data_IF_457694273418
#
_entry.id   IF_457694273418
#
_cell.length_a   1.000
_cell.length_b   1.000
_cell.length_c   1.000
_cell.angle_alpha   90.00
_cell.angle_beta   90.00
_cell.angle_gamma   90.00
#
_symmetry.space_group_name_H-M   'P 1'
#
loop_
_entity.id
_entity.type
_entity.pdbx_description
1 polymer ?
#
# COMPACT_ATOMS: atom_id res chain seq x y z
N UNK A 1 8.25 -35.02 -10.20
CA UNK A 1 8.22 -33.32 -9.86
C UNK A 1 6.42 -33.38 -9.07
N UNK A 2 6.37 -32.92 -7.79
CA UNK A 2 5.02 -33.23 -7.14
C UNK A 2 4.59 -31.66 -7.21
N UNK A 3 3.92 -30.81 -7.80
CA UNK A 3 3.08 -30.10 -8.07
C UNK A 3 2.51 -29.50 -6.65
N UNK A 4 2.83 -29.13 -5.77
CA UNK A 4 2.48 -28.63 -4.12
C UNK A 4 1.87 -26.55 -4.85
N UNK A 5 0.47 -27.10 -4.82
CA UNK A 5 -0.58 -25.64 -5.32
C UNK A 5 -0.46 -24.85 -4.12
N UNK A 6 -0.28 -23.62 -4.44
CA UNK A 6 0.24 -22.07 -3.29
C UNK A 6 -1.40 -22.28 -2.74
N UNK A 7 -2.38 -22.66 -3.22
CA UNK A 7 -3.41 -22.86 -2.28
C UNK A 7 -3.61 -23.96 -1.51
N UNK A 8 -3.26 -24.37 -0.54
CA UNK A 8 -3.48 -25.49 0.45
C UNK A 8 -4.68 -25.11 0.77
N UNK A 9 -6.05 -25.36 0.39
CA UNK A 9 -7.54 -25.14 0.91
C UNK A 9 -7.71 -26.81 1.86
N UNK A 10 -7.66 -26.73 3.16
CA UNK A 10 -8.22 -27.75 3.95
C UNK A 10 -9.02 -27.78 3.31
N UNK A 11 -9.28 -29.18 3.81
CA UNK A 11 -10.93 -29.55 3.66
C UNK A 11 -11.76 -29.76 4.72
N UNK A 12 -12.58 -28.61 4.47
CA UNK A 12 -13.76 -28.14 5.43
C UNK A 12 -14.38 -29.60 5.90
N UNK A 13 -14.42 -30.16 7.04
CA UNK A 13 -15.28 -31.25 7.99
C UNK A 13 -16.70 -31.13 6.95
N UNK A 14 -16.75 -32.32 6.86
CA UNK A 14 -18.43 -32.70 5.99
C UNK A 14 -19.74 -31.83 7.05
N UNK A 15 -20.32 -30.81 5.94
CA UNK A 15 -21.68 -30.22 5.92
C UNK A 15 -23.04 -31.11 6.84
N UNK A 16 -22.97 -30.44 8.41
CA UNK A 16 -23.92 -30.85 8.96
C UNK A 16 -24.32 -29.61 8.60
N UNK A 17 -25.60 -29.46 8.01
CA UNK A 17 -26.61 -28.04 8.07
C UNK A 17 -27.41 -27.82 8.98
N UNK A 18 -26.75 -27.15 10.48
CA UNK A 18 -27.41 -26.35 10.98
C UNK A 18 -28.95 -25.88 10.92
N UNK A 19 -30.04 -26.18 11.60
CA UNK A 19 -31.25 -25.51 11.27
C UNK A 19 -31.34 -24.08 11.61
N UNK A 20 -30.28 -23.65 12.20
CA UNK A 20 -30.18 -22.29 12.22
C UNK A 20 -29.73 -21.23 11.01
N UNK A 21 -29.67 -21.36 9.72
CA UNK A 21 -29.66 -21.01 8.48
C UNK A 21 -31.10 -20.48 7.94
N UNK A 22 -31.23 -19.42 7.70
CA UNK A 22 -31.95 -18.84 7.01
C UNK A 22 -31.82 -19.32 5.68
N UNK A 23 -32.69 -19.80 4.63
CA UNK A 23 -32.70 -20.16 3.13
C UNK A 23 -31.70 -19.32 2.50
N UNK A 24 -32.18 -18.00 2.33
CA UNK A 24 -30.96 -16.48 1.92
C UNK A 24 -29.56 -17.14 2.50
N UNK A 25 -28.90 -17.15 3.65
CA UNK A 25 -27.54 -17.26 4.09
C UNK A 25 -27.06 -19.20 2.87
N UNK A 26 -28.03 -19.85 3.22
CA UNK A 26 -28.01 -21.36 1.90
C UNK A 26 -27.73 -20.97 0.78
N UNK A 27 -28.46 -19.96 0.17
CA UNK A 27 -28.11 -19.28 -1.05
C UNK A 27 -27.13 -18.72 -1.27
N UNK A 28 -26.44 -17.80 -0.42
CA UNK A 28 -25.12 -16.88 -0.32
C UNK A 28 -23.64 -17.94 -0.20
N UNK A 29 -24.19 -18.71 0.64
CA UNK A 29 -23.20 -19.90 0.72
C UNK A 29 -22.92 -20.80 -0.80
N UNK A 30 -23.91 -21.29 -1.31
CA UNK A 30 -24.10 -22.08 -2.71
C UNK A 30 -23.15 -21.16 -3.84
N UNK A 31 -23.58 -19.48 -4.18
CA UNK A 31 -23.12 -18.70 -4.43
C UNK A 31 -21.80 -18.66 -4.42
N UNK A 32 -21.41 -18.71 -3.08
CA UNK A 32 -19.61 -18.59 -3.01
C UNK A 32 -19.10 -19.68 -2.93
N UNK A 33 -19.66 -21.28 -3.02
CA UNK A 33 -19.09 -22.14 -3.65
C UNK A 33 -18.98 -22.45 -5.28
N UNK A 34 -19.98 -22.03 -5.83
CA UNK A 34 -20.00 -21.49 -7.31
C UNK A 34 -18.60 -21.02 -7.32
N UNK A 35 -18.94 -19.88 -6.94
CA UNK A 35 -17.75 -18.76 -7.57
C UNK A 35 -16.25 -19.59 -7.24
N UNK A 36 -16.09 -20.36 -6.21
CA UNK A 36 -14.59 -20.94 -6.10
C UNK A 36 -14.50 -21.55 -7.19
N UNK A 37 -15.26 -22.61 -7.37
CA UNK A 37 -15.25 -23.74 -8.46
C UNK A 37 -15.40 -23.35 -9.98
N UNK A 38 -15.88 -22.49 -9.68
CA UNK A 38 -15.75 -21.63 -11.48
C UNK A 38 -14.14 -21.13 -11.18
N UNK A 39 -13.49 -20.31 -10.52
CA UNK A 39 -12.37 -19.86 -10.09
C UNK A 39 -11.03 -21.13 -10.80
N UNK A 40 -11.20 -22.21 -10.06
CA UNK A 40 -10.73 -23.09 -10.30
C UNK A 40 -10.64 -23.71 -11.65
N UNK A 41 -12.23 -23.73 -11.81
CA UNK A 41 -11.84 -24.54 -13.41
C UNK A 41 -11.43 -23.49 -14.64
N UNK A 42 -11.47 -22.26 -14.46
CA UNK A 42 -10.63 -20.66 -14.85
C UNK A 42 -12.29 -20.63 -16.18
N UNK A 43 -13.22 -20.90 -15.71
CA UNK A 43 -14.75 -20.08 -16.07
C UNK A 43 -15.06 -19.08 -15.81
N UNK A 44 -13.98 -17.43 -16.24
CA UNK A 44 -14.36 -16.34 -15.74
C UNK A 44 -15.58 -15.63 -15.85
N UNK A 45 -16.21 -16.58 -17.11
CA UNK A 45 -17.76 -15.86 -17.04
C UNK A 45 -18.62 -16.04 -16.43
N UNK A 46 -18.85 -17.59 -15.58
CA UNK A 46 -19.84 -17.62 -14.71
C UNK A 46 -19.16 -16.91 -13.58
N UNK A 47 -17.80 -17.14 -13.22
CA UNK A 47 -17.26 -16.57 -11.61
C UNK A 47 -17.49 -15.17 -11.57
N UNK A 48 -17.57 -14.23 -12.47
CA UNK A 48 -17.86 -12.85 -12.71
C UNK A 48 -19.54 -12.53 -12.37
N UNK A 49 -20.35 -13.26 -13.22
CA UNK A 49 -21.84 -13.56 -12.77
C UNK A 49 -21.85 -13.63 -11.36
N UNK A 50 -21.53 -14.89 -10.67
CA UNK A 50 -21.59 -14.95 -8.90
C UNK A 50 -20.98 -14.17 -8.74
N UNK A 51 -19.84 -13.69 -8.49
CA UNK A 51 -19.71 -12.86 -7.77
C UNK A 51 -20.46 -11.07 -7.94
N UNK A 52 -20.80 -10.77 -9.04
CA UNK A 52 -21.70 -9.93 -9.05
C UNK A 52 -23.14 -9.84 -8.27
N UNK A 53 -23.56 -11.46 -8.05
CA UNK A 53 -24.70 -11.20 -7.54
C UNK A 53 -23.66 -11.20 -5.70
N UNK A 54 -23.25 -11.74 -5.40
CA UNK A 54 -22.41 -11.48 -4.05
C UNK A 54 -22.14 -10.13 -3.86
N UNK A 55 -21.81 -9.41 -4.17
CA UNK A 55 -21.13 -8.06 -4.23
C UNK A 55 -22.45 -7.30 -3.65
N UNK A 56 -23.48 -7.94 -3.94
CA UNK A 56 -25.18 -6.99 -3.97
C UNK A 56 -26.06 -7.25 -2.60
N UNK A 57 -25.40 -8.29 -2.20
CA UNK A 57 -25.47 -9.18 -0.67
C UNK A 57 -25.21 -8.29 0.64
N UNK A 58 -25.58 -7.62 1.69
CA UNK A 58 -24.36 -7.19 2.52
C UNK A 58 -24.71 -7.25 3.73
N UNK A 59 -24.86 -8.72 3.02
CA UNK A 59 -24.11 -9.85 4.36
C UNK A 59 -22.89 -10.76 4.07
N UNK A 60 -22.27 -9.96 2.85
CA UNK A 60 -21.00 -10.01 2.42
C UNK A 60 -19.85 -8.93 2.68
N UNK A 61 -19.12 -8.92 3.52
CA UNK A 61 -17.98 -8.20 3.99
C UNK A 61 -16.98 -8.08 2.69
N UNK A 62 -17.29 -7.11 1.69
CA UNK A 62 -16.10 -6.40 0.82
C UNK A 62 -14.87 -6.77 1.41
N UNK A 63 -14.54 -7.06 2.64
CA UNK A 63 -13.04 -7.44 2.82
C UNK A 63 -12.21 -8.24 2.98
N UNK A 64 -13.21 -9.17 2.71
CA UNK A 64 -13.22 -10.71 2.82
C UNK A 64 -12.84 -11.04 0.64
N UNK A 65 -13.34 -10.67 0.23
CA UNK A 65 -14.09 -10.65 -1.64
C UNK A 65 -13.00 -10.17 -2.49
N UNK A 66 -12.37 -9.03 -1.91
CA UNK A 66 -11.95 -7.77 -3.14
C UNK A 66 -11.20 -8.45 -3.49
N UNK A 67 -10.04 -9.48 -3.22
CA UNK A 67 -9.15 -9.90 -3.55
C UNK A 67 -9.17 -11.03 -4.52
N UNK A 68 -10.95 -11.23 -4.57
CA UNK A 68 -11.81 -12.22 -5.56
C UNK A 68 -12.04 -11.51 -6.89
N UNK A 69 -12.66 -10.31 -6.60
CA UNK A 69 -12.85 -9.47 -7.38
C UNK A 69 -11.80 -9.24 -8.70
N UNK A 70 -10.61 -8.94 -8.18
CA UNK A 70 -8.89 -8.65 -8.19
C UNK A 70 -8.60 -9.91 -9.28
N UNK A 71 -9.10 -10.58 -8.95
CA UNK A 71 -8.71 -12.06 -9.80
C UNK A 71 -9.71 -12.56 -11.08
N UNK A 72 -10.57 -11.66 -10.91
CA UNK A 72 -12.14 -11.72 -12.00
C UNK A 72 -11.68 -10.72 -12.95
N UNK A 73 -10.46 -9.89 -13.15
CA UNK A 73 -10.64 -8.94 -13.84
C UNK A 73 -9.88 -9.39 -14.90
N UNK A 74 -10.42 -9.56 -16.27
CA UNK A 74 -9.19 -10.13 -17.31
C UNK A 74 -7.76 -9.45 -17.47
N UNK A 75 -6.48 -9.92 -17.37
CA UNK A 75 -5.38 -9.83 -17.42
C UNK A 75 -4.71 -9.97 -18.77
N UNK A 76 -4.19 -8.80 -19.30
CA UNK A 76 -4.17 -8.93 -20.82
C UNK A 76 -2.78 -9.45 -20.72
N UNK A 77 -2.41 -10.30 -21.62
CA UNK A 77 -1.33 -11.47 -21.89
C UNK A 77 -1.71 -12.75 -22.93
N UNK A 78 -0.84 -13.58 -23.20
CA UNK A 78 -1.06 -14.68 -24.29
C UNK A 78 -1.08 -15.63 -23.23
N UNK A 79 -2.31 -16.60 -23.23
CA UNK A 79 -3.01 -17.94 -22.61
C UNK A 79 -1.65 -18.46 -22.29
N UNK A 80 -1.25 -18.47 -20.91
CA UNK A 80 -0.21 -18.71 -20.92
C UNK A 80 0.70 -18.30 -19.70
N UNK A 81 1.03 -16.89 -19.88
CA UNK A 81 2.09 -16.20 -18.91
C UNK A 81 0.86 -14.63 -17.78
N UNK A 82 1.16 -15.23 -16.68
CA UNK A 82 0.91 -13.68 -15.88
C UNK A 82 0.61 -12.55 -16.64
N UNK A 83 -0.63 -12.85 -17.31
CA UNK A 83 -0.68 -10.99 -18.22
C UNK A 83 -0.65 -10.03 -17.35
N UNK A 84 0.04 -8.54 -17.81
CA UNK A 84 0.50 -7.75 -16.94
C UNK A 84 -1.13 -7.00 -16.85
N UNK A 85 -0.60 -6.44 -15.78
CA UNK A 85 -1.81 -5.62 -15.17
C UNK A 85 -2.54 -4.88 -15.83
N UNK A 86 -3.81 -4.66 -16.14
CA UNK A 86 -4.50 -3.79 -17.18
C UNK A 86 -5.08 -2.87 -16.39
N UNK A 87 -5.40 -1.66 -16.89
CA UNK A 87 -5.57 -0.11 -16.51
C UNK A 87 -7.46 0.17 -15.41
N UNK A 88 -7.91 -1.26 -15.99
CA UNK A 88 -9.27 -1.53 -14.75
C UNK A 88 -8.73 -2.23 -13.63
N UNK A 89 -7.27 -3.30 -13.65
CA UNK A 89 -7.58 -3.20 -12.11
C UNK A 89 -6.65 -2.57 -11.24
N UNK A 90 -6.37 -1.58 -12.03
CA UNK A 90 -6.14 -0.36 -10.79
C UNK A 90 -6.57 0.28 -10.43
N UNK A 91 -8.15 0.87 -11.82
CA UNK A 91 -9.52 1.51 -11.55
C UNK A 91 -9.96 0.88 -10.50
N UNK A 92 -10.00 -0.54 -10.36
CA UNK A 92 -10.68 -1.48 -9.32
C UNK A 92 -10.01 -1.72 -7.81
N UNK A 93 -8.88 -1.40 -7.74
CA UNK A 93 -7.99 -0.87 -6.44
C UNK A 93 -7.98 0.15 -5.85
N UNK A 94 -8.37 1.11 -7.04
CA UNK A 94 -8.31 2.79 -6.36
C UNK A 94 -9.90 2.52 -6.26
N UNK A 95 -10.74 2.20 -6.83
CA UNK A 95 -12.29 2.08 -6.01
C UNK A 95 -12.26 0.95 -4.56
N UNK A 96 -11.64 0.33 -4.52
CA UNK A 96 -12.08 -0.61 -3.30
C UNK A 96 -11.23 0.27 -2.38
N UNK A 97 -9.99 0.72 -2.31
CA UNK A 97 -9.22 1.45 -1.53
C UNK A 97 -9.92 2.80 -0.64
N UNK A 98 -11.04 3.35 -1.38
CA UNK A 98 -12.20 4.62 -1.28
C UNK A 98 -13.22 3.60 0.00
N UNK A 99 -13.38 2.38 -0.65
CA UNK A 99 -14.57 1.55 0.10
C UNK A 99 -14.43 1.04 1.12
N UNK A 100 -12.62 0.81 1.28
CA UNK A 100 -11.77 -0.29 2.79
C UNK A 100 -10.99 0.45 3.01
N UNK A 101 -10.89 1.67 4.18
CA UNK A 101 -10.22 2.45 4.85
C UNK A 101 -8.98 1.61 5.39
N UNK A 102 -9.66 0.96 6.15
CA UNK A 102 -8.46 -0.04 7.43
C UNK A 102 -7.62 -0.69 6.40
N UNK A 103 -7.82 -1.21 5.44
CA UNK A 103 -6.71 -1.97 4.28
C UNK A 103 -6.20 -1.47 3.34
N UNK A 104 -6.22 0.08 3.42
CA UNK A 104 -5.39 1.19 2.52
C UNK A 104 -4.12 1.25 2.01
N UNK A 105 -3.27 0.51 3.17
CA UNK A 105 -1.50 0.33 3.29
C UNK A 105 -1.52 -0.91 2.50
N UNK A 106 -2.64 -1.98 2.41
CA UNK A 106 -2.14 -2.98 1.46
C UNK A 106 -2.72 -2.88 -0.10
N UNK A 107 -3.81 -2.44 0.03
CA UNK A 107 -4.22 -1.64 -1.37
C UNK A 107 -3.39 -0.84 -1.85
N UNK A 108 -2.27 -0.23 -1.19
CA UNK A 108 -1.88 1.07 -2.06
C UNK A 108 -0.59 0.63 -2.39
N UNK A 109 0.20 -0.66 -1.95
CA UNK A 109 1.12 -1.61 -2.18
C UNK A 109 1.14 -2.39 -3.46
N UNK A 110 -0.55 -3.04 -3.56
CA UNK A 110 -1.28 -3.73 -4.49
C UNK A 110 -1.30 -2.46 -5.84
N UNK A 111 -1.63 -1.33 -5.80
CA UNK A 111 -1.79 -0.33 -6.87
C UNK A 111 -0.44 0.06 -7.05
N UNK A 112 0.61 0.47 -6.14
CA UNK A 112 2.02 0.66 -6.82
C UNK A 112 2.56 -0.10 -8.03
N UNK A 113 2.08 -1.65 -6.94
CA UNK A 113 2.41 -3.35 -8.24
C UNK A 113 2.28 -3.44 -9.54
N UNK A 114 0.88 -2.90 -9.46
CA UNK A 114 -0.10 -2.97 -10.45
C UNK A 114 0.56 -1.72 -11.88
N UNK A 115 0.57 -0.67 -11.12
CA UNK A 115 1.54 0.25 -12.09
C UNK A 115 2.89 -0.09 -12.39
N UNK A 116 3.51 -0.70 -11.68
CA UNK A 116 5.14 -0.93 -12.19
C UNK A 116 4.96 -2.29 -13.31
N UNK A 117 3.81 -3.17 -12.76
CA UNK A 117 3.85 -4.12 -13.83
C UNK A 117 3.47 -3.60 -15.59
N UNK A 118 2.53 -2.55 -15.30
CA UNK A 118 1.71 -1.64 -16.52
C UNK A 118 3.41 -0.67 -17.08
N UNK A 119 4.26 -0.59 -16.29
CA UNK A 119 5.47 0.53 -16.64
C UNK A 119 4.92 1.91 -16.34
N UNK A 120 4.13 2.13 -15.77
CA UNK A 120 3.59 3.48 -15.93
C UNK A 120 4.29 4.14 -14.43
N UNK A 121 5.56 3.99 -14.09
CA UNK A 121 6.29 4.35 -13.22
C UNK A 121 6.44 5.59 -12.53
N UNK A 122 5.83 6.33 -13.58
CA UNK A 122 5.63 8.19 -12.94
C UNK A 122 4.36 8.28 -11.92
N UNK A 123 3.21 7.87 -12.67
CA UNK A 123 1.91 7.48 -11.67
C UNK A 123 1.96 6.58 -10.45
N UNK A 124 2.95 5.33 -10.78
CA UNK A 124 3.11 4.99 -9.72
C UNK A 124 3.63 5.54 -8.27
N UNK A 125 5.00 6.98 -9.05
CA UNK A 125 5.56 7.56 -7.90
C UNK A 125 5.02 8.17 -7.56
N UNK A 126 3.54 9.26 -8.15
CA UNK A 126 2.88 10.41 -7.99
C UNK A 126 1.85 9.56 -6.78
N UNK A 127 1.20 8.02 -7.14
CA UNK A 127 -0.06 7.73 -6.08
C UNK A 127 1.21 7.88 -4.75
N UNK A 128 2.45 7.69 -4.90
CA UNK A 128 3.04 6.62 -3.35
C UNK A 128 3.14 8.06 -3.02
N UNK A 129 3.81 8.88 -3.62
CA UNK A 129 4.46 10.65 -2.95
C UNK A 129 3.42 11.08 -1.98
N UNK A 130 1.94 10.98 -2.40
CA UNK A 130 0.68 11.87 -1.98
C UNK A 130 0.08 11.44 -0.85
N UNK A 131 0.34 9.40 -0.43
CA UNK A 131 0.43 9.15 0.62
C UNK A 131 1.00 8.71 1.59
N UNK A 132 2.29 9.04 1.11
CA UNK A 132 3.63 8.54 1.84
C UNK A 132 4.00 9.43 3.05
N UNK A 133 3.35 10.47 2.99
CA UNK A 133 3.90 11.76 4.42
C UNK A 133 2.63 11.66 5.16
N UNK A 134 1.33 11.06 4.55
CA UNK A 134 0.65 10.46 5.59
C UNK A 134 0.43 9.01 6.51
N UNK A 135 -0.05 9.87 7.62
CA UNK A 135 0.14 8.37 8.67
C UNK A 135 -1.48 7.80 8.15
N UNK A 136 -1.01 6.16 8.77
CA UNK A 136 -0.05 5.42 8.76
C UNK A 136 0.95 4.81 7.82
N UNK A 137 0.74 5.81 6.70
CA UNK A 137 1.78 5.13 5.76
C UNK A 137 3.02 5.12 5.56
N UNK A 138 3.62 6.80 6.52
CA UNK A 138 5.06 7.06 6.84
C UNK A 138 5.89 5.88 7.88
N UNK A 139 5.27 4.95 8.51
CA UNK A 139 5.77 4.15 9.53
C UNK A 139 5.64 2.71 8.11
N UNK A 140 5.37 2.36 7.48
CA UNK A 140 5.56 1.32 6.61
C UNK A 140 7.20 1.36 6.04
N UNK A 141 8.15 0.79 6.62
CA UNK A 141 9.75 0.89 5.73
C UNK A 141 9.13 0.16 4.08
N UNK A 142 8.26 -0.40 3.96
CA UNK A 142 7.93 -1.13 2.34
C UNK A 142 7.94 -0.11 1.21
N UNK A 143 6.80 0.54 2.02
CA UNK A 143 6.76 1.66 1.07
C UNK A 143 7.63 2.73 0.77
N UNK A 144 8.38 3.00 1.65
CA UNK A 144 9.45 4.07 1.32
C UNK A 144 10.76 3.34 0.53
N UNK A 145 10.50 1.32 0.55
CA UNK A 145 11.88 1.04 -0.38
C UNK A 145 10.88 1.11 -1.95
N UNK A 146 9.97 0.91 -1.74
CA UNK A 146 9.19 0.98 -3.25
C UNK A 146 9.42 2.52 -3.74
N UNK A 147 9.34 3.57 -3.06
CA UNK A 147 9.45 4.79 -3.12
C UNK A 147 11.13 4.81 -3.83
N UNK A 148 11.83 4.41 -2.71
CA UNK A 148 13.18 4.58 -2.88
C UNK A 148 13.83 4.04 -4.58
N UNK A 149 13.16 2.75 -4.43
CA UNK A 149 13.33 1.80 -6.24
C UNK A 149 12.75 2.73 -7.52
N UNK A 150 11.39 3.06 -7.19
CA UNK A 150 11.05 4.10 -8.28
C UNK A 150 11.90 5.49 -8.60
N UNK A 151 12.37 6.18 -7.17
CA UNK A 151 12.96 7.75 -7.77
C UNK A 151 14.75 6.78 -8.51
N UNK A 152 14.72 6.10 -7.94
CA UNK A 152 15.86 5.72 -8.84
C UNK A 152 16.20 5.22 -9.77
N UNK A 153 14.83 4.30 -10.20
CA UNK A 153 14.49 4.17 -11.91
C UNK A 153 14.25 5.18 -12.64
N UNK A 154 13.28 5.92 -11.91
CA UNK A 154 13.41 7.12 -13.24
C UNK A 154 14.45 8.22 -13.22
N UNK A 155 15.40 7.93 -12.25
CA UNK A 155 17.01 8.95 -12.09
C UNK A 155 17.41 8.44 -13.43
N UNK A 156 17.89 7.06 -13.59
CA UNK A 156 18.24 6.60 -15.25
C UNK A 156 18.22 7.28 -16.76
N UNK A 157 19.52 7.65 -16.72
CA UNK A 157 19.04 8.08 -18.77
C UNK A 157 18.14 7.15 -19.53
N UNK A 158 17.20 7.97 -19.93
CA UNK A 158 16.39 7.58 -21.08
C UNK A 158 17.40 7.08 -21.88
N UNK A 159 18.33 5.25 -21.79
CA UNK A 159 18.95 5.17 -22.95
C UNK A 159 17.70 5.11 -24.24
N UNK A 160 18.12 5.88 -24.82
CA UNK A 160 17.30 6.48 -26.32
C UNK A 160 18.00 4.59 -27.09
N UNK A 161 16.85 4.18 -27.28
CA UNK A 161 17.35 2.49 -27.99
C UNK A 161 17.79 2.98 -29.54
N UNK A 162 18.75 3.65 -29.74
CA UNK A 162 19.41 3.65 -30.70
C UNK A 162 20.96 4.06 -30.58
N UNK A 163 21.84 3.26 -30.52
CA UNK A 163 22.86 2.93 -31.70
C UNK A 163 23.84 1.43 -30.82
N UNK A 164 23.59 0.83 -31.77
CA UNK A 164 24.76 -0.41 -31.82
C UNK A 164 25.12 -1.01 -30.68
N UNK A 165 24.81 -2.63 -31.17
CA UNK A 165 25.03 -4.22 -30.90
C UNK A 165 26.30 -3.94 -30.37
N UNK A 166 26.90 -5.39 -29.21
CA UNK A 166 28.14 -5.58 -28.66
C UNK A 166 27.93 -4.42 -27.32
N UNK A 167 28.01 -5.68 -26.19
CA UNK A 167 28.87 -6.57 -25.29
C UNK A 167 27.73 -7.43 -24.14
N UNK A 168 27.61 -8.13 -24.60
CA UNK A 168 27.13 -9.55 -23.56
C UNK A 168 28.29 -9.52 -22.42
N UNK A 169 28.27 -8.33 -21.43
CA UNK A 169 29.11 -8.63 -20.40
C UNK A 169 29.13 -9.43 -19.58
N UNK A 170 29.51 -10.68 -19.14
CA UNK A 170 29.17 -12.13 -18.15
C UNK A 170 29.49 -10.93 -16.79
N UNK A 171 28.40 -11.37 -15.92
CA UNK A 171 27.81 -11.05 -14.79
C UNK A 171 28.98 -11.77 -13.94
N UNK A 172 30.62 -11.25 -13.59
CA UNK A 172 31.30 -11.95 -12.61
C UNK A 172 30.62 -10.71 -11.77
N UNK A 173 30.69 -11.65 -10.53
CA UNK A 173 29.81 -11.66 -8.84
C UNK A 173 30.88 -10.12 -8.18
N UNK A 174 31.37 -9.61 -8.77
CA UNK A 174 31.80 -8.45 -7.90
C UNK A 174 31.12 -6.96 -8.55
N UNK A 175 30.11 -6.62 -7.12
CA UNK A 175 29.59 -5.87 -7.12
C UNK A 175 30.43 -4.41 -7.28
N UNK A 176 30.06 -4.08 -8.64
CA UNK A 176 30.61 -2.09 -8.78
C UNK A 176 29.92 -1.81 -8.44
N UNK A 177 30.34 -0.50 -7.84
CA UNK A 177 29.59 0.96 -7.39
C UNK A 177 28.52 1.34 -8.52
N UNK A 178 27.52 1.85 -8.15
CA UNK A 178 26.40 2.33 -9.48
C UNK A 178 26.67 3.57 -10.10
N UNK A 179 27.32 3.80 -11.40
CA UNK A 179 27.97 4.71 -11.95
C UNK A 179 26.62 5.32 -12.18
N UNK A 180 26.70 6.49 -11.21
CA UNK A 180 25.42 7.61 -11.13
C UNK A 180 25.95 9.02 -11.66
N UNK A 181 26.53 8.91 -12.46
CA UNK A 181 27.39 9.86 -13.30
C UNK A 181 26.22 10.89 -13.95
N UNK A 182 25.38 9.83 -15.08
CA UNK A 182 24.61 10.60 -15.77
C UNK A 182 23.32 10.85 -15.34
N UNK A 183 23.03 10.60 -14.00
CA UNK A 183 21.72 10.17 -13.04
C UNK A 183 20.98 11.63 -12.69
N UNK A 184 20.01 11.96 -12.54
CA UNK A 184 19.45 12.78 -12.27
C UNK A 184 19.64 13.15 -10.37
N UNK A 185 20.57 13.57 -10.33
CA UNK A 185 21.01 13.96 -8.85
C UNK A 185 19.70 14.16 -8.24
N UNK A 186 18.51 15.08 -8.40
CA UNK A 186 17.64 15.10 -7.55
C UNK A 186 17.27 13.93 -6.92
N UNK A 187 16.52 13.39 -7.79
CA UNK A 187 15.85 11.92 -7.87
C UNK A 187 16.89 10.92 -7.36
N UNK A 188 17.95 10.92 -7.67
CA UNK A 188 18.75 10.11 -6.57
C UNK A 188 18.96 10.12 -5.39
N UNK A 189 18.92 11.83 -4.76
CA UNK A 189 19.14 12.15 -3.92
C UNK A 189 17.33 11.72 -2.75
N UNK A 190 16.80 12.60 -3.74
CA UNK A 190 15.04 11.55 -3.26
C UNK A 190 15.36 10.25 -2.76
N UNK A 191 15.87 9.51 -3.64
CA UNK A 191 15.88 7.84 -3.24
C UNK A 191 16.96 7.58 -2.21
N UNK A 192 17.70 8.25 -1.62
CA UNK A 192 18.21 8.02 -0.87
C UNK A 192 17.54 8.40 0.77
N UNK A 193 17.05 9.25 0.74
CA UNK A 193 16.14 9.57 1.34
C UNK A 193 15.10 9.05 2.02
N UNK A 194 14.36 8.08 0.81
CA UNK A 194 13.49 7.05 0.80
C UNK A 194 14.37 5.68 1.97
N UNK A 195 15.48 5.71 0.94
CA UNK A 195 16.28 4.17 1.79
C UNK A 195 16.56 4.23 3.14
N UNK A 196 17.31 5.41 3.52
CA UNK A 196 17.10 6.22 4.89
C UNK A 196 16.31 6.02 5.78
N UNK A 197 15.15 6.57 5.79
CA UNK A 197 13.49 6.43 6.28
C UNK A 197 13.26 4.73 6.79
N UNK A 198 13.32 3.86 5.42
CA UNK A 198 13.28 2.77 5.59
C UNK A 198 14.14 1.98 6.45
N UNK A 199 15.82 2.57 6.31
CA UNK A 199 16.56 1.67 7.31
C UNK A 199 16.16 2.36 9.23
N UNK A 200 15.47 3.96 8.69
CA UNK A 200 15.23 3.76 10.22
C UNK A 200 14.27 3.36 10.72
N UNK A 201 13.27 2.82 10.04
CA UNK A 201 11.89 1.85 10.86
C UNK A 201 12.11 0.56 10.58
N UNK A 202 13.06 -0.03 9.68
CA UNK A 202 13.46 -1.45 9.78
C UNK A 202 15.07 -1.80 9.75
N UNK A 203 15.64 -1.90 11.04
CA UNK A 203 17.53 -1.04 10.85
C UNK A 203 17.89 -2.98 10.36
N UNK A 204 17.22 -3.64 10.27
CA UNK A 204 17.70 -5.13 9.43
C UNK A 204 17.53 -5.20 8.00
N UNK A 205 16.79 -3.96 7.66
CA UNK A 205 16.81 -3.96 5.72
C UNK A 205 18.03 -4.16 5.22
N UNK A 206 18.80 -5.16 4.81
CA UNK A 206 19.72 -5.46 3.87
C UNK A 206 19.17 -5.13 2.21
N UNK A 207 18.27 -4.61 1.83
CA UNK A 207 18.16 -4.17 1.05
C UNK A 207 18.55 -2.71 0.96
N UNK A 208 17.83 -1.75 1.74
CA UNK A 208 17.91 -0.84 1.85
C UNK A 208 19.45 -0.27 2.19
N UNK A 209 20.05 -0.85 2.91
CA UNK A 209 21.34 -0.56 3.36
C UNK A 209 22.30 -1.44 2.34
N UNK A 210 22.64 -1.76 1.55
CA UNK A 210 22.87 -2.53 -0.44
C UNK A 210 23.08 -1.61 -1.11
N UNK A 211 21.42 -0.77 -1.44
CA UNK A 211 21.53 0.51 -2.40
C UNK A 211 22.13 1.78 -1.34
N UNK A 212 21.93 1.91 -0.19
CA UNK A 212 22.91 3.29 0.24
C UNK A 212 24.43 3.05 -0.03
N UNK A 213 24.85 1.79 0.35
CA UNK A 213 26.36 1.47 -0.25
C UNK A 213 26.83 1.61 -1.68
N UNK A 214 26.10 1.40 -2.13
CA UNK A 214 26.35 1.33 -3.66
C UNK A 214 26.13 2.65 -4.43
N UNK A 215 25.42 3.58 -3.78
CA UNK A 215 24.65 5.04 -4.05
C UNK A 215 25.91 5.68 -3.40
N UNK A 216 27.01 5.28 -2.79
CA UNK A 216 28.01 5.99 -1.95
C UNK A 216 27.36 7.10 -1.08
N UNK A 217 26.22 6.43 -0.22
CA UNK A 217 26.06 7.56 0.74
C UNK A 217 26.41 6.48 1.98
N UNK A 218 26.97 7.75 2.71
CA UNK A 218 27.48 7.05 4.89
C UNK A 218 26.22 7.17 5.53
N UNK A 219 26.05 5.37 5.64
CA UNK A 219 25.00 4.99 6.66
C UNK A 219 25.18 5.81 7.86
N UNK A 220 26.55 6.70 8.38
CA UNK A 220 26.47 7.26 9.94
C UNK A 220 25.46 8.62 10.28
N UNK A 221 25.35 9.36 8.86
CA UNK A 221 24.41 10.67 8.90
C UNK A 221 22.43 10.14 9.72
N UNK A 222 22.37 8.67 9.28
CA UNK A 222 21.17 8.37 10.16
C UNK A 222 21.21 8.34 11.68
N UNK A 223 22.43 8.07 12.39
CA UNK A 223 22.20 8.24 13.81
C UNK A 223 22.36 9.32 14.05
N UNK A 224 22.66 10.49 13.71
CA UNK A 224 22.97 11.92 14.21
C UNK A 224 21.20 12.33 14.00
N UNK A 225 20.51 12.06 13.07
CA UNK A 225 19.44 12.59 13.21
C UNK A 225 18.38 12.23 13.97
N UNK A 226 18.71 11.16 14.53
CA UNK A 226 17.73 10.01 15.42
C UNK A 226 18.21 10.62 16.88
N UNK A 227 19.48 10.92 17.14
CA UNK A 227 19.72 11.29 18.52
C UNK A 227 19.59 13.10 18.56
N UNK A 228 19.36 13.41 17.72
CA UNK A 228 18.89 15.13 17.42
C UNK A 228 17.62 15.20 18.07
N UNK A 229 16.55 14.51 17.42
CA UNK A 229 15.35 14.32 17.58
C UNK A 229 14.82 14.09 18.87
N UNK A 230 15.45 13.66 19.82
CA UNK A 230 15.24 13.10 21.17
C UNK A 230 16.04 14.33 22.41
N UNK A 231 17.04 15.31 22.12
CA UNK A 231 17.67 16.17 23.04
C UNK A 231 16.33 17.49 22.51
N UNK A 232 15.56 17.72 22.56
CA UNK A 232 14.53 18.83 22.98
C UNK A 232 13.30 18.34 24.39
N UNK A 233 14.37 18.12 25.33
CA UNK A 233 13.10 18.47 26.83
C UNK A 233 14.84 19.49 27.76
N UNK A 234 14.33 20.23 27.90
CA UNK A 234 15.19 21.22 29.14
C UNK A 234 15.15 22.60 28.71
N UNK A 235 14.35 23.33 28.77
CA UNK A 235 14.39 24.56 28.67
C UNK A 235 13.32 25.59 29.25
N UNK A 236 13.14 25.72 30.81
CA UNK A 236 12.21 27.16 31.03
C UNK A 236 10.59 27.26 31.24
N UNK A 237 10.09 26.57 31.92
CA UNK A 237 8.72 27.12 32.13
C UNK A 237 8.80 28.43 33.15
N UNK A 238 8.26 29.04 31.68
CA UNK A 238 7.98 30.55 32.42
C UNK A 238 6.64 30.64 32.75
N UNK A 239 6.44 30.87 33.85
CA UNK A 239 5.09 30.98 34.75
C UNK A 239 4.48 31.96 34.02
N UNK A 240 2.81 32.18 33.71
CA UNK A 240 2.23 33.02 32.92
C UNK A 240 1.56 33.75 34.71
N UNK A 241 1.82 34.94 34.43
CA UNK A 241 1.70 36.24 35.53
C UNK A 241 0.13 36.16 35.71
N UNK A 242 -0.45 36.48 37.13
CA UNK A 242 -1.63 36.59 38.04
C UNK A 242 -2.22 38.06 36.67
N UNK A 243 -3.19 37.44 36.26
CA UNK A 243 -4.02 38.53 35.73
C UNK A 243 -5.08 39.30 36.76
N UNK A 244 -4.38 40.55 37.67
CA UNK A 244 -5.51 41.28 38.32
C UNK A 244 -6.21 42.07 37.48
N UNK A 245 -7.99 40.93 37.43
CA UNK A 245 -8.70 42.30 36.81
C UNK A 245 -9.27 42.19 38.38
N UNK A 246 -9.49 44.00 38.60
CA UNK A 246 -10.14 44.51 39.63
C UNK A 246 -11.56 44.56 39.11
N UNK A 247 -12.46 44.31 40.44
CA UNK A 247 -13.88 44.83 40.21
C UNK A 247 -14.44 45.83 39.56
N UNK A 248 -15.47 46.03 39.04
CA UNK A 248 -16.40 46.79 39.10
C UNK A 248 -17.60 46.49 38.20
N UNK A 249 -19.04 46.97 38.29
CA UNK A 249 -19.96 46.88 37.51
C UNK A 249 -20.57 45.67 37.04
N UNK A 250 -21.75 45.57 37.95
CA UNK A 250 -22.84 45.68 37.76
C UNK A 250 -24.04 44.58 36.81
N UNK A 251 -24.74 43.81 37.58
CA UNK A 251 -26.25 43.84 37.57
C UNK A 251 -26.69 43.74 36.80
N UNK A 252 -26.78 42.17 36.15
CA UNK A 252 -29.05 42.17 36.29
C UNK A 252 -29.32 40.66 35.80
N UNK A 253 -30.46 40.04 36.34
CA UNK A 253 -30.65 38.71 36.52
C UNK A 253 -31.41 37.10 35.93
N UNK A 254 -30.54 36.47 36.37
CA UNK A 254 -31.54 35.15 36.33
C UNK A 254 -32.99 35.09 36.17
N UNK A 255 -33.73 34.81 34.84
CA UNK A 255 -35.06 34.62 34.91
C UNK A 255 -35.42 33.07 34.40
N UNK A 256 -35.22 31.95 35.53
CA UNK A 256 -36.80 30.72 35.51
C UNK A 256 -37.23 30.02 34.76
N UNK A 257 -36.72 29.37 34.48
CA UNK A 257 -37.71 27.78 33.70
C UNK A 257 -39.08 27.93 33.97
N UNK A 258 -39.89 27.50 32.98
CA UNK A 258 -41.54 26.75 33.36
C UNK A 258 -41.37 26.11 32.17
N UNK A 259 -42.17 24.94 32.56
CA UNK A 259 -42.72 23.45 32.56
C UNK A 259 -44.04 23.65 31.34
N UNK A 260 -44.14 22.90 31.01
CA UNK A 260 -45.40 22.29 30.52
C UNK A 260 -45.98 22.06 28.74
N UNK A 261 -46.30 20.87 28.50
CA UNK A 261 -46.99 20.29 28.48
C UNK A 261 -48.75 20.45 27.76
N UNK A 262 -49.08 20.28 27.07
CA UNK A 262 -50.26 19.69 26.31
C UNK A 262 -49.78 18.99 24.59
#
# INVERSE_FOLDING_TARGET
MSFHPIFHLDPRPHRELSAANSSRKQHIRFTYDILHVCLQRGDLVRARRAWTILVRCPEIDMRTIWQIGLALIPREGEEGKRGKATREHVGYLKRVRLQIPEMQETLLKETVLALIDMGEYQEALDELDLYIVTMPFDQNAVLHLYAGMLWLYTAQPRRDMHENDEEEKVIEDDIEPIDTRDYDLTRVASAKRHFRRALALDPDNAFARGFLDRLGADVQETQREATASMDLDDGELIAPDPIVLSDEEAMRPIKKARSQSK
#
